data_IF_284445731154
#
_entry.id   IF_284445731154
#
_cell.length_a   1.000
_cell.length_b   1.000
_cell.length_c   1.000
_cell.angle_alpha   90.00
_cell.angle_beta   90.00
_cell.angle_gamma   90.00
#
_symmetry.space_group_name_H-M   'P 1'
#
loop_
_entity.id
_entity.type
_entity.pdbx_description
1 polymer ?
#
# COMPACT_ATOMS: atom_id res chain seq x y z
N UNK A 1 63.46 42.06 59.92
CA UNK A 1 63.37 40.61 58.87
C UNK A 1 62.63 39.51 58.93
N UNK A 2 61.27 40.07 58.16
CA UNK A 2 60.17 39.29 58.38
C UNK A 2 60.06 38.55 57.38
N UNK A 3 60.54 36.92 57.23
CA UNK A 3 59.87 36.01 55.92
C UNK A 3 58.58 35.74 55.95
N UNK A 4 58.09 36.06 54.78
CA UNK A 4 56.50 35.69 54.64
C UNK A 4 56.38 34.45 53.70
N UNK A 5 55.80 33.12 53.98
CA UNK A 5 55.65 31.75 53.87
C UNK A 5 54.54 32.06 53.28
N UNK A 6 54.18 31.42 51.97
CA UNK A 6 53.36 31.28 50.65
C UNK A 6 52.62 30.30 50.66
N UNK A 7 51.46 30.18 50.99
CA UNK A 7 51.02 28.76 50.95
C UNK A 7 50.03 28.69 49.80
N UNK A 8 50.35 27.56 48.56
CA UNK A 8 49.88 27.13 47.14
C UNK A 8 48.72 26.44 48.02
N UNK A 9 47.74 27.01 47.29
CA UNK A 9 46.15 26.29 47.22
C UNK A 9 46.07 25.13 46.13
N UNK A 10 45.97 24.11 46.31
CA UNK A 10 45.53 22.70 45.36
C UNK A 10 43.99 23.18 44.76
N UNK A 11 43.94 23.74 43.59
CA UNK A 11 42.77 23.25 43.64
C UNK A 11 42.74 21.97 42.93
N UNK A 12 41.58 21.19 43.52
CA UNK A 12 41.30 19.53 42.86
C UNK A 12 39.98 19.92 42.04
N UNK A 13 39.98 19.69 40.39
CA UNK A 13 39.50 19.56 39.32
C UNK A 13 38.53 18.30 39.33
N UNK A 14 37.43 17.94 40.16
CA UNK A 14 36.71 16.69 39.53
C UNK A 14 36.02 16.79 38.47
N UNK A 15 36.46 15.92 37.49
CA UNK A 15 36.18 15.90 36.35
C UNK A 15 34.97 15.01 36.20
N UNK A 16 33.54 15.53 36.06
CA UNK A 16 32.38 15.01 36.00
C UNK A 16 32.40 14.31 34.78
N UNK A 17 32.34 12.92 34.57
CA UNK A 17 31.73 12.13 33.64
C UNK A 17 30.59 11.95 33.18
N UNK A 18 30.49 12.44 32.15
CA UNK A 18 28.63 12.56 31.87
C UNK A 18 28.71 11.20 31.11
N UNK A 19 28.16 10.15 31.50
CA UNK A 19 27.99 9.16 30.52
C UNK A 19 26.33 9.58 29.33
N UNK A 20 26.51 8.83 28.31
CA UNK A 20 25.84 9.08 27.06
C UNK A 20 24.69 8.74 27.62
N UNK A 21 23.38 9.61 27.87
CA UNK A 21 22.44 8.87 27.55
C UNK A 21 21.37 7.89 26.53
N UNK A 22 21.99 6.79 26.21
CA UNK A 22 21.40 6.12 25.09
C UNK A 22 20.01 5.85 25.10
N UNK A 23 19.20 6.92 24.14
CA UNK A 23 17.74 6.95 23.82
C UNK A 23 17.82 5.35 23.55
N UNK A 24 16.47 4.45 24.15
CA UNK A 24 16.16 3.54 23.40
C UNK A 24 15.87 3.77 22.01
N UNK A 25 16.14 3.14 21.08
CA UNK A 25 15.64 2.82 19.74
C UNK A 25 14.42 2.16 19.21
N UNK A 26 13.35 2.97 19.45
CA UNK A 26 11.76 2.28 18.84
C UNK A 26 12.49 1.37 17.69
N UNK A 27 12.59 0.29 18.30
CA UNK A 27 12.44 -0.99 17.00
C UNK A 27 11.11 -1.03 16.57
N UNK A 28 10.35 -1.14 15.59
CA UNK A 28 9.18 -1.13 15.51
C UNK A 28 9.08 -2.76 15.37
N UNK A 29 7.83 -2.84 16.29
CA UNK A 29 7.47 -4.38 17.16
C UNK A 29 7.05 -4.88 15.15
N UNK A 30 7.78 -5.83 14.93
CA UNK A 30 7.46 -6.89 14.00
C UNK A 30 5.84 -7.12 13.99
N UNK A 31 5.12 -7.24 13.12
CA UNK A 31 3.31 -7.70 13.22
C UNK A 31 3.97 -9.23 14.21
N UNK A 32 2.66 -9.51 15.18
CA UNK A 32 2.91 -11.02 16.00
C UNK A 32 2.24 -11.51 14.88
N UNK A 33 2.73 -12.77 14.86
CA UNK A 33 1.98 -13.61 14.23
C UNK A 33 0.50 -14.03 14.50
N UNK A 34 -0.63 -14.10 13.66
CA UNK A 34 -1.92 -14.42 14.37
C UNK A 34 -2.56 -13.41 14.97
N UNK A 35 -2.32 -12.25 14.97
CA UNK A 35 -2.83 -10.74 15.83
C UNK A 35 -3.05 -9.73 14.21
N UNK A 36 -4.17 -9.11 14.68
CA UNK A 36 -4.29 -8.01 13.57
C UNK A 36 -3.19 -6.64 13.87
N UNK A 37 -2.60 -6.70 13.30
CA UNK A 37 -2.22 -4.91 13.01
C UNK A 37 -2.51 -4.17 12.33
N UNK A 38 -2.50 -2.55 12.56
CA UNK A 38 -2.90 -1.89 12.12
C UNK A 38 -1.31 -0.89 11.40
N UNK A 39 -1.52 -0.76 10.37
CA UNK A 39 -0.79 -0.28 8.98
C UNK A 39 -1.10 1.20 9.01
N UNK A 40 -1.86 1.55 9.50
CA UNK A 40 -2.22 3.26 9.73
C UNK A 40 -2.54 3.61 11.13
N UNK A 41 -1.92 4.54 11.61
CA UNK A 41 -1.58 4.74 12.83
C UNK A 41 -3.04 6.11 12.83
N UNK A 42 -3.38 6.17 12.07
CA UNK A 42 -4.91 7.31 12.12
C UNK A 42 -4.43 8.71 12.52
N UNK A 43 -3.15 9.03 12.42
CA UNK A 43 -2.61 10.68 12.92
C UNK A 43 -1.66 11.43 11.29
N UNK A 44 -1.19 10.47 10.56
CA UNK A 44 -0.14 10.84 9.54
C UNK A 44 -0.06 9.71 8.81
N UNK A 45 1.18 9.48 7.81
CA UNK A 45 1.60 9.09 6.68
C UNK A 45 2.54 8.17 6.77
N UNK A 46 3.16 7.95 8.35
CA UNK A 46 4.62 7.31 8.87
C UNK A 46 4.16 5.82 8.04
N UNK A 47 5.06 5.58 7.85
CA UNK A 47 5.32 4.32 7.17
C UNK A 47 5.12 4.08 5.55
N UNK A 48 4.09 5.21 4.84
CA UNK A 48 3.37 5.55 3.61
C UNK A 48 4.32 6.33 3.33
N UNK A 49 4.55 5.74 1.53
CA UNK A 49 5.14 6.82 0.85
C UNK A 49 4.30 6.70 -0.63
N UNK A 50 3.85 7.84 -0.97
CA UNK A 50 3.54 7.88 -2.51
C UNK A 50 4.71 7.53 -3.89
N UNK A 51 4.02 7.03 -4.79
CA UNK A 51 4.26 6.96 -6.34
C UNK A 51 3.52 7.70 -7.23
N UNK A 52 3.79 8.50 -7.75
CA UNK A 52 2.22 9.29 -8.67
C UNK A 52 3.60 9.21 -9.90
N UNK A 53 2.25 8.78 -11.11
CA UNK A 53 2.92 9.01 -12.44
C UNK A 53 3.12 10.12 -12.94
N UNK A 54 4.59 9.95 -13.33
CA UNK A 54 4.94 11.55 -13.85
C UNK A 54 6.06 12.31 -12.28
N UNK A 55 5.93 11.46 -11.42
CA UNK A 55 6.58 12.53 -10.38
C UNK A 55 7.65 11.29 -9.57
N UNK A 56 8.75 12.04 -8.92
CA UNK A 56 9.29 10.88 -8.28
C UNK A 56 8.80 10.53 -7.24
N UNK A 57 9.51 8.84 -6.73
CA UNK A 57 9.22 8.47 -5.33
C UNK A 57 9.02 8.98 -4.15
N UNK A 58 8.49 9.31 -3.43
CA UNK A 58 7.77 10.35 -2.07
C UNK A 58 7.51 11.51 -2.47
N UNK A 59 7.11 11.87 -3.81
CA UNK A 59 6.32 12.97 -4.21
C UNK A 59 4.95 13.00 -4.43
N UNK A 60 4.32 13.23 -3.12
CA UNK A 60 2.88 13.65 -3.36
C UNK A 60 2.08 14.75 -4.04
N UNK A 61 2.60 15.07 -5.11
CA UNK A 61 2.24 15.57 -5.98
C UNK A 61 0.40 15.81 -5.72
N UNK A 62 0.48 17.22 -5.67
CA UNK A 62 -1.38 17.90 -5.74
C UNK A 62 -1.44 17.36 -4.01
N UNK A 63 -1.14 17.14 -3.23
CA UNK A 63 -1.86 16.16 -1.91
C UNK A 63 -2.81 15.49 -1.78
N UNK A 64 -2.08 14.35 -2.88
CA UNK A 64 -3.27 13.35 -3.09
C UNK A 64 -3.68 12.42 -2.34
N UNK A 65 -2.51 11.89 -1.36
CA UNK A 65 -3.00 11.41 -0.33
C UNK A 65 -2.80 11.93 0.88
N UNK A 66 -3.46 12.11 1.69
CA UNK A 66 -3.22 13.40 2.90
C UNK A 66 -4.07 12.29 4.16
N UNK A 67 -3.93 12.56 5.35
CA UNK A 67 -4.91 12.37 6.49
C UNK A 67 -5.43 13.37 7.24
N UNK A 68 -6.95 13.08 7.03
CA UNK A 68 -8.26 14.21 7.59
C UNK A 68 -8.46 13.13 8.65
N UNK A 69 -9.29 13.86 9.71
CA UNK A 69 -10.10 12.63 10.61
C UNK A 69 -9.96 11.80 10.84
N UNK A 70 -8.48 11.36 11.25
CA UNK A 70 -8.41 9.86 11.18
C UNK A 70 -8.16 8.84 10.11
N UNK A 71 -8.17 9.31 8.57
CA UNK A 71 -8.73 8.96 7.71
C UNK A 71 -7.79 9.25 6.28
N UNK A 72 -6.92 8.03 6.18
CA UNK A 72 -6.37 8.87 4.69
C UNK A 72 -6.78 8.31 3.85
N UNK A 73 -7.13 9.85 2.87
CA UNK A 73 -8.11 10.79 1.99
C UNK A 73 -7.24 10.89 0.74
N UNK A 74 -7.78 10.20 -0.24
CA UNK A 74 -7.34 10.54 -1.72
C UNK A 74 -8.38 11.80 -2.37
N UNK A 75 -7.24 12.74 -2.79
CA UNK A 75 -8.02 14.01 -2.81
C UNK A 75 -7.42 14.77 -4.22
N UNK A 76 -8.21 15.75 -5.16
CA UNK A 76 -7.34 15.71 -6.42
C UNK A 76 -8.11 17.47 -6.46
N UNK A 77 -8.34 18.00 -5.21
CA UNK A 77 -8.70 19.37 -5.38
C UNK A 77 -7.62 20.59 -5.43
N UNK A 78 -6.70 20.04 -5.58
CA UNK A 78 -5.29 20.62 -6.25
C UNK A 78 -4.96 20.22 -7.22
N UNK A 79 -5.57 19.51 -8.19
CA UNK A 79 -5.39 19.26 -9.76
C UNK A 79 -6.19 19.93 -10.33
N UNK A 80 -5.07 20.73 -11.69
CA UNK A 80 -6.53 20.59 -12.90
C UNK A 80 -6.94 20.17 -13.32
N UNK A 81 -6.39 18.78 -13.31
CA UNK A 81 -7.19 17.99 -14.61
C UNK A 81 -6.60 16.87 -14.00
N UNK A 82 -6.84 15.58 -14.10
CA UNK A 82 -6.42 14.08 -14.03
C UNK A 82 -5.27 14.20 -14.09
N UNK A 83 -4.90 14.29 -15.66
CA UNK A 83 -3.75 14.12 -16.69
C UNK A 83 -3.00 12.49 -16.67
N UNK A 84 -3.62 11.42 -16.39
CA UNK A 84 -3.06 10.03 -16.29
C UNK A 84 -2.29 10.14 -14.99
N UNK A 85 -2.31 10.70 -14.14
CA UNK A 85 -1.70 11.06 -13.00
C UNK A 85 -2.33 9.78 -11.78
N UNK A 86 -1.94 8.32 -12.36
CA UNK A 86 -2.27 7.71 -11.46
C UNK A 86 -1.14 7.61 -9.60
N UNK A 87 -1.95 7.02 -8.50
CA UNK A 87 -1.07 7.18 -7.60
C UNK A 87 -1.15 5.58 -7.15
N UNK A 88 -0.40 5.19 -6.21
CA UNK A 88 -0.05 4.07 -5.42
C UNK A 88 0.62 4.92 -4.17
N UNK A 89 0.10 4.54 -3.28
CA UNK A 89 0.70 4.79 -1.41
C UNK A 89 1.30 3.48 -1.15
N UNK A 90 2.48 3.15 -1.43
CA UNK A 90 3.02 2.23 -1.06
C UNK A 90 3.80 1.93 0.62
N UNK A 91 3.32 0.90 1.42
CA UNK A 91 3.68 0.88 2.64
C UNK A 91 5.08 0.24 2.71
N UNK A 92 5.64 0.60 3.37
CA UNK A 92 7.65 0.25 4.13
C UNK A 92 7.82 -1.01 4.00
N UNK A 93 6.62 -1.84 4.19
CA UNK A 93 7.57 -3.70 4.76
C UNK A 93 7.12 -4.16 3.18
N UNK A 94 7.63 -5.43 3.24
CA UNK A 94 7.09 -6.35 2.24
C UNK A 94 6.62 -7.79 3.16
N UNK A 95 5.19 -8.19 2.53
CA UNK A 95 4.60 -9.07 2.67
C UNK A 95 4.59 -10.08 2.52
N UNK A 96 4.81 -11.56 2.83
CA UNK A 96 4.09 -13.34 2.42
C UNK A 96 3.28 -14.17 1.94
N UNK A 97 3.04 -14.21 3.42
CA UNK A 97 1.48 -14.83 3.87
C UNK A 97 0.92 -14.18 5.10
N UNK A 98 -0.19 -13.74 4.59
CA UNK A 98 -0.90 -12.70 5.85
C UNK A 98 -2.80 -12.48 5.32
N UNK A 99 -3.19 -11.89 6.01
CA UNK A 99 -4.65 -11.50 5.60
C UNK A 99 -4.38 -10.01 6.02
N UNK A 100 -5.00 -9.21 4.46
CA UNK A 100 -5.11 -8.36 4.43
C UNK A 100 -6.35 -7.67 4.59
N UNK A 101 -6.87 -6.62 5.62
CA UNK A 101 -8.16 -5.92 5.81
C UNK A 101 -8.65 -4.28 5.51
N UNK A 102 -9.12 -3.79 4.52
CA UNK A 102 -8.83 -2.46 4.34
C UNK A 102 -10.70 -1.94 4.28
N UNK A 103 -10.92 -1.33 4.92
CA UNK A 103 -12.64 -0.41 4.84
C UNK A 103 -12.30 1.02 4.17
N UNK A 104 -12.80 0.73 2.86
CA UNK A 104 -12.94 2.28 1.96
C UNK A 104 -13.97 2.74 1.90
N UNK A 105 -14.19 4.10 1.00
CA UNK A 105 -15.35 4.46 0.57
C UNK A 105 -14.83 5.58 -0.72
N UNK A 106 -15.94 5.63 -2.11
CA UNK A 106 -16.12 6.53 -2.46
C UNK A 106 -16.42 7.93 -2.29
N UNK A 107 -16.08 8.37 -2.31
CA UNK A 107 -16.84 9.89 -2.20
C UNK A 107 -17.03 11.38 -3.20
N UNK A 108 -17.85 12.12 -3.05
CA UNK A 108 -17.61 13.32 -4.18
C UNK A 108 -17.69 12.74 -5.55
N UNK A 109 -17.42 13.49 -6.08
CA UNK A 109 -16.98 13.40 -7.87
C UNK A 109 -15.72 12.88 -8.48
N UNK A 110 -15.58 12.37 -9.42
CA UNK A 110 -14.23 11.97 -10.33
C UNK A 110 -13.58 13.37 -10.63
N UNK A 111 -12.48 13.69 -10.63
CA UNK A 111 -11.46 14.41 -11.14
C UNK A 111 -11.57 14.68 -12.41
N UNK A 112 -11.63 16.05 -12.92
CA UNK A 112 -11.83 16.36 -13.94
C UNK A 112 -11.06 16.05 -15.07
N UNK A 113 -11.51 14.76 -16.26
CA UNK A 113 -9.79 14.32 -17.43
C UNK A 113 -9.73 13.22 -16.77
N UNK A 114 -10.46 12.61 -15.89
CA UNK A 114 -10.28 10.65 -15.25
C UNK A 114 -11.19 9.96 -16.16
N UNK A 115 -10.56 9.35 -16.84
CA UNK A 115 -10.68 8.30 -17.45
C UNK A 115 -12.56 7.44 -17.18
N UNK A 116 -13.14 7.32 -18.15
CA UNK A 116 -14.32 6.59 -17.64
C UNK A 116 -14.75 5.55 -16.50
N UNK A 117 -13.98 4.55 -17.00
CA UNK A 117 -13.86 3.09 -16.64
C UNK A 117 -13.03 3.36 -15.12
N UNK A 118 -12.23 5.01 -14.43
CA UNK A 118 -11.42 4.55 -13.54
C UNK A 118 -12.69 5.66 -12.31
N UNK A 119 -14.06 6.02 -12.71
CA UNK A 119 -15.05 6.62 -12.08
C UNK A 119 -15.85 5.12 -11.10
N UNK A 120 -15.28 6.01 -9.83
CA UNK A 120 -15.32 5.27 -8.25
C UNK A 120 -14.63 3.99 -8.71
N UNK A 121 -13.47 4.23 -8.94
CA UNK A 121 -12.22 3.10 -8.76
C UNK A 121 -11.20 3.07 -7.92
N UNK A 122 -11.16 1.90 -7.28
CA UNK A 122 -9.30 2.31 -6.83
C UNK A 122 -9.70 0.41 -6.18
N UNK A 123 -7.85 0.73 -5.51
CA UNK A 123 -7.59 -0.75 -5.63
C UNK A 123 -6.48 -1.00 -4.18
N UNK A 124 -6.30 -2.24 -3.97
CA UNK A 124 -4.89 -2.24 -3.28
C UNK A 124 -4.22 -3.50 -3.96
N UNK A 125 -2.81 -2.61 -4.44
CA UNK A 125 -1.80 -3.18 -5.11
C UNK A 125 -1.26 -4.03 -3.89
N UNK A 126 -0.93 -5.62 -4.20
CA UNK A 126 -0.11 -6.26 -3.41
C UNK A 126 0.29 -7.39 -4.77
N UNK A 127 1.60 -8.40 -3.96
CA UNK A 127 2.56 -8.62 -4.47
C UNK A 127 3.63 -7.73 -5.27
N UNK A 128 3.61 -6.61 -4.92
CA UNK A 128 4.16 -5.21 -5.65
C UNK A 128 5.26 -5.41 -5.56
N UNK A 129 6.05 -4.91 -6.95
CA UNK A 129 7.63 -4.63 -7.07
C UNK A 129 7.58 -3.46 -6.51
N UNK A 130 9.43 -3.58 -6.00
CA UNK A 130 10.32 -2.18 -5.22
C UNK A 130 9.25 -1.29 -6.13
N UNK A 131 8.81 0.05 -5.22
CA UNK A 131 8.50 1.18 -5.81
C UNK A 131 9.29 2.03 -6.40
N UNK A 132 11.05 1.56 -5.47
CA UNK A 132 12.27 2.38 -6.08
C UNK A 132 12.39 2.21 -7.43
N UNK A 133 11.88 0.67 -7.84
CA UNK A 133 12.24 0.41 -9.38
C UNK A 133 11.43 0.71 -10.70
N UNK A 134 10.28 1.16 -9.86
CA UNK A 134 9.02 1.76 -10.71
C UNK A 134 9.41 3.23 -11.62
N UNK A 135 9.82 3.42 -12.92
CA UNK A 135 9.93 4.38 -14.13
C UNK A 135 8.91 5.59 -13.35
N UNK A 136 9.49 6.59 -13.77
CA UNK A 136 8.58 8.04 -13.30
C UNK A 136 7.23 8.24 -14.05
N UNK A 137 7.24 7.44 -15.17
CA UNK A 137 6.38 7.36 -15.99
C UNK A 137 5.28 5.90 -15.76
N UNK A 138 5.95 5.28 -15.23
CA UNK A 138 4.63 3.86 -14.70
C UNK A 138 3.89 4.22 -14.04
N UNK A 139 2.65 3.96 -14.55
CA UNK A 139 1.35 4.09 -14.17
C UNK A 139 1.00 3.56 -13.17
N UNK A 140 0.92 2.09 -13.53
CA UNK A 140 0.60 0.99 -12.43
C UNK A 140 2.07 -0.13 -12.12
N UNK A 141 2.05 -0.25 -10.68
CA UNK A 141 3.12 -1.36 -10.18
C UNK A 141 3.06 -2.82 -11.16
N UNK A 142 3.87 -3.37 -11.34
CA UNK A 142 3.76 -4.84 -11.67
C UNK A 142 3.06 -5.37 -10.62
N UNK A 143 2.46 -6.22 -10.12
CA UNK A 143 1.91 -6.45 -9.10
C UNK A 143 0.25 -7.21 -9.41
N UNK A 144 -0.19 -8.07 -8.18
CA UNK A 144 -1.78 -8.55 -8.37
C UNK A 144 -2.25 -7.04 -7.70
N UNK A 145 -3.84 -6.83 -8.21
CA UNK A 145 -4.65 -5.78 -7.68
C UNK A 145 -5.82 -6.55 -6.92
N UNK A 146 -6.37 -5.73 -6.03
CA UNK A 146 -7.88 -6.26 -5.35
C UNK A 146 -8.49 -5.27 -5.86
N UNK A 147 -9.45 -5.37 -6.81
CA UNK A 147 -9.74 -4.01 -7.53
C UNK A 147 -11.49 -3.66 -6.76
N UNK A 148 -10.99 -2.48 -6.06
CA UNK A 148 -12.06 -1.77 -5.66
C UNK A 148 -13.11 -1.22 -6.40
N UNK A 149 -14.56 -1.43 -7.11
CA UNK A 149 -15.29 -0.60 -7.39
C UNK A 149 -16.58 -0.58 -6.94
N UNK A 150 -16.96 0.86 -7.04
CA UNK A 150 -18.37 1.57 -6.17
C UNK A 150 -19.30 1.54 -7.34
N UNK A 151 -20.44 1.04 -7.11
CA UNK A 151 -21.77 1.14 -7.93
C UNK A 151 -21.98 2.73 -8.05
N UNK A 152 -22.66 2.96 -9.43
CA UNK A 152 -23.16 3.85 -10.24
C UNK A 152 -24.21 4.16 -10.07
N UNK A 153 -24.81 3.16 -9.54
CA UNK A 153 -26.59 3.41 -9.41
C UNK A 153 -27.40 2.76 -10.25
N UNK A 154 -27.02 1.71 -11.23
CA UNK A 154 -27.47 0.84 -12.36
C UNK A 154 -26.60 0.00 -12.48
N UNK A 155 -27.04 -1.34 -13.05
CA UNK A 155 -26.47 -2.18 -13.49
C UNK A 155 -25.42 -3.06 -11.97
N UNK A 156 -24.78 -4.47 -12.60
CA UNK A 156 -24.10 -5.27 -11.96
C UNK A 156 -22.73 -4.71 -11.93
N UNK A 157 -21.90 -3.87 -10.70
CA UNK A 157 -20.75 -3.40 -10.79
C UNK A 157 -19.92 -4.39 -9.60
N UNK A 158 -19.49 -5.33 -9.34
CA UNK A 158 -19.01 -6.18 -8.58
C UNK A 158 -17.07 -5.83 -7.58
N UNK A 159 -16.61 -5.61 -6.73
CA UNK A 159 -16.12 -5.09 -5.65
C UNK A 159 -14.97 -5.97 -5.22
N UNK A 160 -14.03 -5.81 -5.09
CA UNK A 160 -12.89 -6.48 -4.54
C UNK A 160 -12.51 -7.66 -5.85
N UNK A 161 -12.28 -7.03 -7.26
CA UNK A 161 -12.23 -8.01 -8.38
C UNK A 161 -10.48 -8.37 -8.15
N UNK A 162 -10.08 -8.84 -9.22
CA UNK A 162 -8.65 -9.38 -9.59
C UNK A 162 -8.31 -8.75 -10.59
N UNK A 163 -7.50 -8.04 -11.01
CA UNK A 163 -6.53 -7.12 -11.57
C UNK A 163 -4.95 -7.56 -11.83
N UNK A 164 -4.21 -7.45 -12.89
CA UNK A 164 -3.02 -8.46 -13.24
C UNK A 164 -1.95 -7.52 -14.08
N UNK A 165 -1.55 -6.05 -13.61
CA UNK A 165 -1.13 -6.03 -13.88
C UNK A 165 0.71 -5.78 -14.31
N UNK A 166 0.98 -6.23 -15.43
CA UNK A 166 2.25 -7.18 -15.55
C UNK A 166 2.43 -8.61 -14.98
N UNK A 167 1.46 -8.82 -14.63
CA UNK A 167 1.04 -10.52 -14.10
C UNK A 167 0.14 -11.18 -14.28
N UNK A 168 0.59 -12.42 -13.94
CA UNK A 168 -0.89 -13.36 -14.61
C UNK A 168 -1.05 -14.68 -13.15
N UNK A 169 -1.78 -15.28 -13.23
CA UNK A 169 -2.43 -15.86 -12.04
C UNK A 169 -2.97 -17.48 -12.83
N UNK A 170 -3.28 -18.48 -11.62
CA UNK A 170 -4.20 -19.22 -12.69
C UNK A 170 -5.05 -19.51 -11.77
N UNK A 171 -6.21 -19.47 -12.67
CA UNK A 171 -7.83 -19.13 -12.24
C UNK A 171 -8.79 -21.04 -12.73
N UNK A 172 -8.72 -21.31 -11.68
CA UNK A 172 -9.81 -22.84 -12.13
C UNK A 172 -8.56 -24.05 -12.70
N UNK A 173 -7.15 -23.58 -12.15
CA UNK A 173 -6.15 -24.86 -12.63
C UNK A 173 -5.55 -24.19 -14.06
N UNK A 174 -6.29 -23.06 -14.73
CA UNK A 174 -5.23 -22.88 -16.09
C UNK A 174 -4.75 -21.62 -16.00
N UNK A 175 -3.33 -21.09 -16.67
CA UNK A 175 -3.25 -19.69 -16.41
C UNK A 175 -4.15 -19.08 -17.52
N UNK A 176 -3.99 -17.94 -16.20
CA UNK A 176 -5.32 -16.50 -16.99
C UNK A 176 -4.31 -15.71 -17.15
N UNK A 177 -4.38 -14.93 -18.27
CA UNK A 177 -3.54 -14.05 -18.49
C UNK A 177 -4.59 -12.90 -19.35
N UNK A 178 -6.03 -12.71 -18.70
CA UNK A 178 -6.61 -11.43 -19.41
C UNK A 178 -6.12 -10.60 -17.84
N UNK A 179 -6.55 -9.00 -18.42
CA UNK A 179 -6.27 -7.91 -17.47
C UNK A 179 -7.06 -7.95 -16.21
N UNK A 180 -8.23 -7.85 -16.06
CA UNK A 180 -9.47 -8.64 -14.97
C UNK A 180 -10.31 -9.59 -15.07
N UNK A 181 -10.75 -9.61 -14.04
CA UNK A 181 -11.66 -10.59 -13.84
C UNK A 181 -12.70 -10.61 -12.08
N UNK A 182 -13.74 -10.47 -12.76
CA UNK A 182 -14.61 -10.35 -11.87
C UNK A 182 -15.35 -10.93 -10.77
N UNK A 183 -15.34 -10.34 -9.97
CA UNK A 183 -15.69 -11.29 -8.14
C UNK A 183 -16.92 -11.99 -7.72
N UNK A 184 -17.49 -12.05 -7.31
CA UNK A 184 -18.98 -12.83 -6.56
C UNK A 184 -19.48 -11.88 -5.89
N UNK A 185 -18.83 -10.32 -5.78
CA UNK A 185 -19.53 -10.01 -4.48
C UNK A 185 -21.16 -8.83 -5.39
N UNK A 186 -21.62 -8.49 -4.02
CA UNK A 186 -22.83 -7.19 -4.36
C UNK A 186 -22.12 -6.21 -5.11
N UNK A 187 -23.10 -5.64 -5.81
CA UNK A 187 -22.62 -4.08 -6.31
C UNK A 187 -22.69 -2.67 -4.54
N UNK A 188 -22.49 -2.26 -4.28
CA UNK A 188 -22.30 -1.18 -3.41
C UNK A 188 -22.58 0.25 -3.99
N UNK A 189 -23.72 0.64 -4.14
CA UNK A 189 -23.63 2.13 -4.52
C UNK A 189 -23.97 3.35 -3.35
N UNK A 190 -23.37 4.55 -3.82
CA UNK A 190 -23.39 5.27 -2.77
C UNK A 190 -22.12 5.25 -1.90
N UNK A 191 -21.91 6.40 -1.02
CA UNK A 191 -20.58 6.66 -0.31
C UNK A 191 -20.48 5.59 0.81
N UNK A 192 -21.27 4.07 0.74
CA UNK A 192 -20.70 3.58 1.84
C UNK A 192 -19.43 3.42 2.27
N UNK A 193 -19.04 2.93 3.60
CA UNK A 193 -17.92 2.01 4.08
C UNK A 193 -18.20 0.44 3.56
N UNK A 194 -17.39 -0.14 2.96
CA UNK A 194 -16.88 -1.64 2.59
C UNK A 194 -15.80 -1.95 3.03
N UNK A 195 -16.11 -3.61 3.95
CA UNK A 195 -14.78 -4.10 4.26
C UNK A 195 -14.48 -5.11 3.31
N UNK A 196 -13.15 -5.09 2.13
CA UNK A 196 -12.48 -5.47 1.89
C UNK A 196 -11.24 -6.04 2.52
N UNK A 197 -11.28 -7.79 2.46
CA UNK A 197 -10.02 -8.47 2.53
C UNK A 197 -9.64 -9.08 1.46
N UNK A 198 -7.92 -9.34 1.95
CA UNK A 198 -7.22 -10.47 0.73
C UNK A 198 -6.56 -11.19 1.57
N UNK A 199 -6.59 -12.71 1.30
CA UNK A 199 -5.80 -13.73 2.23
C UNK A 199 -4.52 -14.21 1.22
N UNK A 200 -3.42 -13.91 1.74
CA UNK A 200 -2.36 -14.12 0.30
C UNK A 200 -1.22 -15.22 0.95
N UNK A 201 -1.19 -16.57 0.27
CA UNK A 201 -0.35 -17.59 0.51
C UNK A 201 0.73 -17.45 -0.34
N UNK A 202 1.50 -16.60 -0.38
CA UNK A 202 2.87 -16.33 -1.14
C UNK A 202 2.32 -16.95 -2.29
N UNK A 203 3.64 -17.57 -3.13
CA UNK A 203 3.29 -17.83 -4.64
C UNK A 203 1.95 -18.68 -4.96
N UNK A 204 1.25 -19.39 -3.47
CA UNK A 204 0.48 -20.50 -3.27
C UNK A 204 -1.29 -19.49 -3.80
N UNK A 205 -1.91 -20.16 -3.08
CA UNK A 205 -3.40 -19.45 -3.33
C UNK A 205 -3.71 -18.38 -2.24
N UNK A 206 -4.53 -17.28 -2.89
CA UNK A 206 -5.20 -15.97 -2.93
C UNK A 206 -6.23 -16.12 -3.01
N UNK A 207 -7.18 -15.49 -1.68
CA UNK A 207 -8.36 -15.62 -2.03
C UNK A 207 -9.11 -13.86 -1.36
N UNK A 208 -10.19 -13.69 -2.07
CA UNK A 208 -10.53 -11.72 -1.70
C UNK A 208 -12.23 -12.55 -1.24
N UNK A 209 -12.21 -11.64 -0.17
CA UNK A 209 -13.55 -11.07 0.67
C UNK A 209 -14.04 -9.86 0.74
N UNK A 210 -15.60 -9.64 0.50
CA UNK A 210 -15.82 -8.46 0.26
C UNK A 210 -17.21 -8.85 2.06
N UNK A 211 -17.45 -7.68 3.04
CA UNK A 211 -18.00 -7.89 3.65
C UNK A 211 -18.01 -9.39 4.89
N UNK A 212 -17.01 -9.95 5.26
CA UNK A 212 -16.68 -11.57 5.47
C UNK A 212 -16.81 -12.72 4.77
N UNK A 213 -17.63 -12.19 3.23
CA UNK A 213 -18.21 -13.42 1.91
C UNK A 213 -16.88 -13.81 1.10
N UNK A 214 -16.55 -14.65 1.27
CA UNK A 214 -15.41 -15.16 -0.10
C UNK A 214 -16.15 -15.19 -1.21
N UNK A 215 -15.52 -13.75 -2.09
CA UNK A 215 -16.17 -13.31 -3.07
C UNK A 215 -15.06 -14.07 -4.71
N UNK A 216 -14.01 -14.29 -3.94
CA UNK A 216 -12.80 -14.58 -5.39
C UNK A 216 -11.74 -15.38 -4.76
N UNK A 217 -11.18 -16.45 -5.39
CA UNK A 217 -9.91 -17.45 -5.00
C UNK A 217 -9.59 -17.77 -6.28
N UNK A 218 -8.15 -17.59 -6.19
CA UNK A 218 -6.94 -17.77 -7.33
C UNK A 218 -5.89 -18.53 -6.75
N UNK A 219 -4.96 -18.71 -7.82
CA UNK A 219 -3.51 -19.41 -7.04
C UNK A 219 -2.58 -19.20 -8.14
N UNK A 220 -0.88 -18.81 -7.64
CA UNK A 220 0.26 -18.76 -8.60
C UNK A 220 0.57 -17.57 -9.43
N UNK A 221 0.06 -16.31 -8.67
CA UNK A 221 0.84 -15.42 -8.79
C UNK A 221 1.67 -15.22 -8.95
N UNK A 222 2.11 -14.75 -10.20
CA UNK A 222 3.30 -14.88 -11.16
C UNK A 222 3.33 -13.72 -12.32
N UNK A 223 4.88 -13.34 -12.60
CA UNK A 223 5.28 -12.29 -13.97
C UNK A 223 4.77 -13.04 -15.17
N UNK A 224 4.26 -11.77 -15.32
CA UNK A 224 4.12 -11.96 -17.01
C UNK A 224 5.22 -11.82 -18.25
N UNK A 225 6.25 -12.61 -18.50
CA UNK A 225 7.15 -12.52 -19.34
C UNK A 225 6.76 -11.88 -21.03
N UNK A 226 5.76 -11.61 -21.12
CA UNK A 226 5.15 -10.20 -22.04
C UNK A 226 5.43 -9.10 -21.70
N UNK A 227 4.99 -8.86 -19.99
CA UNK A 227 5.24 -7.54 -19.76
C UNK A 227 6.63 -7.04 -19.86
N UNK A 228 6.80 -5.18 -20.53
CA UNK A 228 7.93 -5.20 -20.47
C UNK A 228 8.34 -4.82 -19.40
N UNK A 229 7.89 -4.06 -17.96
CA UNK A 229 8.28 -4.07 -16.67
C UNK A 229 8.58 -5.05 -16.38
N UNK A 230 7.45 -6.44 -16.38
CA UNK A 230 7.56 -7.77 -15.27
C UNK A 230 8.66 -8.09 -15.67
N UNK A 231 9.13 -7.96 -17.21
CA UNK A 231 10.53 -8.87 -17.76
C UNK A 231 11.86 -8.33 -16.80
N UNK A 232 11.43 -7.34 -16.56
CA UNK A 232 13.43 -6.75 -16.26
C UNK A 232 13.37 -7.17 -14.78
N UNK A 233 12.46 -7.97 -13.89
CA UNK A 233 12.25 -8.39 -12.51
C UNK A 233 12.05 -9.24 -12.72
N UNK A 234 12.39 -10.61 -13.62
CA UNK A 234 12.66 -11.71 -13.88
C UNK A 234 13.99 -12.57 -13.41
N UNK A 235 14.23 -13.14 -12.32
CA UNK A 235 15.82 -13.69 -12.05
C UNK A 235 15.40 -15.17 -12.46
N UNK A 236 16.88 -15.77 -12.83
CA UNK A 236 17.02 -16.60 -12.95
C UNK A 236 15.48 -17.97 -13.18
N UNK A 237 14.40 -17.41 -14.50
CA UNK A 237 13.73 -17.47 -15.42
C UNK A 237 12.63 -17.76 -14.18
N UNK A 238 12.37 -17.67 -12.51
CA UNK A 238 12.02 -17.53 -11.69
C UNK A 238 10.58 -16.55 -12.12
N UNK A 239 9.12 -17.33 -12.16
CA UNK A 239 8.13 -15.97 -12.02
C UNK A 239 6.81 -16.17 -10.99
N UNK A 240 6.81 -17.15 -10.32
CA UNK A 240 6.11 -16.77 -8.95
C UNK A 240 6.38 -15.82 -8.18
N UNK A 241 6.00 -15.05 -7.59
CA UNK A 241 5.62 -14.21 -6.68
C UNK A 241 5.38 -14.45 -5.12
N UNK A 242 6.49 -14.72 -4.85
CA UNK A 242 6.77 -15.34 -3.47
C UNK A 242 6.43 -13.85 -2.20
N UNK A 243 6.36 -12.77 -2.41
CA UNK A 243 6.16 -12.10 -1.83
C UNK A 243 6.37 -10.48 -2.35
N UNK A 244 5.75 -9.39 -1.62
CA UNK A 244 5.92 -8.02 -2.28
C UNK A 244 5.23 -6.83 -1.39
N UNK A 245 5.43 -5.69 -1.86
CA UNK A 245 5.08 -4.06 -1.59
C UNK A 245 3.62 -4.06 -1.31
N UNK A 246 2.89 -3.54 -0.71
CA UNK A 246 1.23 -3.22 -0.96
C UNK A 246 1.65 -1.72 -0.97
N UNK A 247 0.33 -1.41 -1.84
CA UNK A 247 -0.01 -0.18 -1.87
C UNK A 247 -1.76 0.16 -1.81
N UNK A 248 -2.26 1.25 -1.92
CA UNK A 248 -3.43 1.95 -1.90
C UNK A 248 -3.08 2.80 -3.44
N UNK A 249 -4.41 2.25 -3.86
CA UNK A 249 -4.65 2.96 -5.09
C UNK A 249 -5.32 4.16 -5.31
N UNK A 250 -4.33 5.07 -5.87
CA UNK A 250 -5.35 6.33 -6.71
C UNK A 250 -5.76 6.88 -7.96
N UNK A 251 -7.13 6.65 -8.44
CA UNK A 251 -7.08 6.49 -9.86
C UNK A 251 -8.22 7.53 -10.30
N UNK A 252 -8.58 8.86 -10.35
CA UNK A 252 -8.90 9.97 -10.19
C UNK A 252 -10.03 10.28 -9.58
N UNK A 253 -10.75 8.82 -8.96
CA UNK A 253 -12.16 9.24 -8.51
C UNK A 253 -11.66 9.44 -6.71
N UNK A 254 -12.23 10.15 -5.95
CA UNK A 254 -11.73 10.31 -4.40
C UNK A 254 -12.04 9.58 -3.78
N UNK A 255 -11.26 8.78 -2.82
CA UNK A 255 -11.76 7.41 -2.07
C UNK A 255 -10.91 7.85 -0.58
N UNK A 256 -11.70 6.70 0.34
CA UNK A 256 -11.52 7.27 2.08
C UNK A 256 -11.15 5.46 2.61
N UNK A 257 -10.01 5.25 3.32
CA UNK A 257 -9.34 4.62 3.81
C UNK A 257 -9.89 4.76 5.31
N UNK A 258 -10.28 4.20 6.27
CA UNK A 258 -10.54 4.68 7.61
C UNK A 258 -9.76 3.57 8.67
N UNK A 259 -9.71 2.14 7.74
CA UNK A 259 -8.87 0.69 8.15
C UNK A 259 -7.64 0.34 7.18
N UNK A 260 -6.63 -0.06 7.64
CA UNK A 260 -5.81 -0.79 6.74
C UNK A 260 -5.27 -1.72 7.75
N UNK A 261 -5.58 -3.09 8.20
CA UNK A 261 -4.91 -3.78 9.19
C UNK A 261 -4.23 -4.95 8.22
N UNK A 262 -3.21 -5.74 8.91
CA UNK A 262 -2.56 -6.78 8.48
C UNK A 262 -3.07 -8.08 9.62
N UNK A 263 -2.80 -9.02 9.43
CA UNK A 263 -2.76 -10.18 9.81
C UNK A 263 -1.94 -11.37 9.18
N UNK A 264 -0.12 -11.49 9.79
CA UNK A 264 0.86 -12.16 9.67
C UNK A 264 0.54 -13.68 9.88
N UNK A 265 0.44 -14.35 8.57
CA UNK A 265 -0.09 -15.58 8.47
C UNK A 265 1.22 -16.85 8.79
N UNK A 266 0.89 -17.93 9.25
CA UNK A 266 2.33 -19.03 9.43
C UNK A 266 2.68 -19.49 7.94
N UNK A 267 3.77 -19.41 7.45
CA UNK A 267 4.02 -20.51 6.35
C UNK A 267 4.09 -21.90 6.28
#
# INVERSE_FOLDING_TARGET
MRALTSRAAIFAITALCAAPLSLPSSAADEPKKDEWVSLFNGKNLDGWTPKITGHEYGDNYGDTFRVEDGIIKVRYDKYKEFDGQFGHLFYKDKFSHYRLKVEYRFVGDQCKGGPGWATRNSGVMFHCQDPKTMRKDQEFPVSIEAQFLGGLGKGKRTTNNMCSPGTNIVLDGKLFTPHCTNSKSKTYDGDMWVTAEIEVHGSGTVKHFVEGELVMQYEKPQLDPKDADAKKLIKDDKLLLEEGYISLQSESHPVEFRKVEIKVLKK
#
